data_IF_076745817240
#
_entry.id   IF_076745817240
#
_cell.length_a   1.000
_cell.length_b   1.000
_cell.length_c   1.000
_cell.angle_alpha   90.00
_cell.angle_beta   90.00
_cell.angle_gamma   90.00
#
_symmetry.space_group_name_H-M   'P 1'
#
loop_
_entity.id
_entity.type
_entity.pdbx_description
1 polymer ?
#
# COMPACT_ATOMS: atom_id res chain seq x y z
N UNK A 1 -1.20 -7.09 1.09
CA UNK A 1 -0.53 -5.77 0.65
C UNK A 1 -1.19 -6.13 -1.14
N UNK A 2 -1.10 -5.02 -1.84
CA UNK A 2 -1.45 -5.07 -2.78
C UNK A 2 0.11 -4.41 -3.64
N UNK A 3 -0.04 -4.50 -4.96
CA UNK A 3 0.96 -3.99 -5.40
C UNK A 3 1.43 -2.61 -5.41
N UNK A 4 2.30 -2.18 -5.58
CA UNK A 4 2.84 -0.63 -5.73
C UNK A 4 2.28 0.69 -6.59
N UNK A 5 1.59 1.38 -5.81
CA UNK A 5 0.65 2.84 -6.78
C UNK A 5 -0.89 1.77 -7.08
N UNK A 6 -1.60 0.61 -6.68
CA UNK A 6 -2.50 0.60 -5.72
C UNK A 6 -3.48 1.74 -5.28
N UNK A 7 -4.25 1.86 -6.07
CA UNK A 7 -5.18 3.51 -5.25
C UNK A 7 -5.55 3.15 -4.01
N UNK A 8 -5.26 3.90 -2.49
CA UNK A 8 -5.59 3.96 -1.56
C UNK A 8 -7.66 3.02 -1.41
N UNK A 9 -8.74 3.76 -2.51
CA UNK A 9 -9.86 2.90 -2.67
C UNK A 9 -9.88 1.59 -2.65
N UNK A 10 -9.24 0.75 -3.74
CA UNK A 10 -9.08 -0.23 -4.10
C UNK A 10 -8.78 -1.26 -2.66
N UNK A 11 -8.16 -0.85 -2.17
CA UNK A 11 -7.18 -1.73 -0.74
C UNK A 11 -8.77 -1.41 0.68
N UNK A 12 -9.08 -0.20 0.43
CA UNK A 12 -10.69 0.00 1.29
C UNK A 12 -11.40 -1.00 0.43
N UNK A 13 -11.72 -0.81 -0.74
CA UNK A 13 -12.79 -1.88 -1.36
C UNK A 13 -12.62 -3.64 -0.96
N UNK A 14 -11.09 -4.16 -1.26
CA UNK A 14 -10.79 -5.32 -0.81
C UNK A 14 -11.10 -5.46 0.24
N UNK A 15 -10.54 -4.90 1.78
CA UNK A 15 -10.89 -4.79 2.62
C UNK A 15 -12.15 -5.45 3.56
N UNK A 16 -12.91 -4.47 2.71
CA UNK A 16 -14.85 -4.50 3.38
C UNK A 16 -14.88 -5.85 2.31
N UNK A 17 -14.81 -5.97 1.50
CA UNK A 17 -14.94 -6.99 0.54
C UNK A 17 -14.87 -7.96 1.63
N UNK A 18 -13.73 -8.51 1.54
CA UNK A 18 -12.82 -9.36 2.43
C UNK A 18 -13.32 -9.58 4.39
N UNK A 19 -13.70 -8.42 4.50
CA UNK A 19 -14.59 -8.55 5.98
C UNK A 19 -15.71 -8.97 5.93
N UNK A 20 -16.72 -8.75 4.84
CA UNK A 20 -17.51 -9.11 4.78
C UNK A 20 -17.82 -10.67 4.20
N UNK A 21 -17.14 -11.35 3.76
CA UNK A 21 -17.11 -12.86 3.48
C UNK A 21 -16.53 -13.53 4.70
N UNK A 22 -15.96 -12.90 5.64
CA UNK A 22 -15.23 -13.64 6.20
C UNK A 22 -16.81 -13.45 7.81
N UNK A 23 -17.52 -12.64 7.60
CA UNK A 23 -18.48 -12.20 8.60
C UNK A 23 -19.40 -13.47 8.02
N UNK A 24 -19.29 -14.33 7.12
CA UNK A 24 -19.88 -15.84 6.98
C UNK A 24 -19.81 -16.56 7.90
N UNK A 25 -18.59 -16.48 8.61
CA UNK A 25 -17.80 -18.06 9.43
C UNK A 25 -18.56 -17.65 10.61
N UNK A 26 -19.62 -18.38 11.44
CA UNK A 26 -20.07 -18.39 12.65
C UNK A 26 -19.17 -18.43 14.11
N UNK A 27 -17.95 -18.67 13.76
CA UNK A 27 -16.73 -18.86 14.46
C UNK A 27 -16.02 -17.57 14.53
N UNK A 28 -16.52 -16.55 13.84
CA UNK A 28 -15.97 -14.94 13.62
C UNK A 28 -16.84 -14.52 14.49
N UNK A 29 -15.73 -13.49 15.81
CA UNK A 29 -16.76 -12.56 16.78
C UNK A 29 -16.75 -11.34 16.18
N UNK A 30 -15.59 -10.61 15.55
CA UNK A 30 -15.24 -9.72 15.21
C UNK A 30 -13.89 -9.38 14.21
N UNK A 31 -13.96 -8.45 13.50
CA UNK A 31 -13.11 -8.07 12.57
C UNK A 31 -12.82 -6.61 12.24
N UNK A 32 -11.96 -6.46 12.57
CA UNK A 32 -11.09 -5.27 13.15
C UNK A 32 -9.91 -4.72 11.79
N UNK A 33 -10.54 -3.66 10.42
CA UNK A 33 -9.76 -3.50 9.39
C UNK A 33 -9.38 -2.05 9.52
N UNK A 34 -7.61 -1.86 8.96
CA UNK A 34 -6.68 -1.00 9.57
C UNK A 34 -6.12 -0.76 7.83
N UNK A 35 -6.03 0.45 7.09
CA UNK A 35 -5.72 0.61 5.76
C UNK A 35 -4.27 1.67 5.99
N UNK A 36 -3.69 1.57 5.19
CA UNK A 36 -2.24 2.37 5.00
C UNK A 36 -1.54 2.08 6.28
N UNK A 37 -1.66 1.81 7.21
CA UNK A 37 -0.72 1.85 8.71
C UNK A 37 -1.72 0.17 9.44
N UNK A 38 -0.82 -0.11 10.05
CA UNK A 38 -0.84 -1.01 11.06
C UNK A 38 -1.81 -0.71 12.32
N UNK A 39 -2.92 -1.23 12.48
CA UNK A 39 -3.56 -0.81 14.04
C UNK A 39 -3.00 -0.41 15.28
N UNK A 40 -3.62 0.16 16.01
CA UNK A 40 -2.85 0.88 17.58
C UNK A 40 -1.93 -0.66 18.17
N UNK A 41 -0.61 -0.19 18.83
CA UNK A 41 -0.32 -1.16 19.28
C UNK A 41 -0.97 -1.50 20.57
N UNK A 42 -1.85 -2.51 20.22
CA UNK A 42 -2.36 -3.02 21.89
C UNK A 42 -1.44 -3.90 22.60
N UNK A 43 -0.44 -4.46 22.28
CA UNK A 43 0.64 -5.16 22.86
C UNK A 43 2.08 -5.03 22.86
N UNK A 44 2.67 -5.42 23.72
CA UNK A 44 4.29 -5.21 23.63
C UNK A 44 4.88 -5.46 22.38
N UNK A 45 5.04 -7.11 22.17
CA UNK A 45 5.55 -8.18 21.08
C UNK A 45 4.85 -7.71 19.79
N UNK A 46 3.95 -7.12 19.39
CA UNK A 46 3.43 -6.47 18.16
C UNK A 46 4.73 -5.66 17.62
N UNK A 47 5.50 -5.93 16.22
CA UNK A 47 5.83 -5.03 15.46
C UNK A 47 4.82 -4.49 14.52
N UNK A 48 5.17 -3.03 14.69
CA UNK A 48 4.80 -1.62 13.54
C UNK A 48 5.69 -2.14 12.83
N UNK A 49 4.82 -2.28 11.21
CA UNK A 49 5.65 -2.04 10.40
C UNK A 49 5.20 -1.37 9.24
N UNK A 50 6.45 -0.43 9.36
CA UNK A 50 6.25 0.78 7.72
C UNK A 50 5.03 0.17 7.03
N UNK A 51 4.39 0.92 6.81
CA UNK A 51 3.29 0.93 5.91
C UNK A 51 2.80 2.14 4.58
N UNK A 52 1.75 1.48 3.79
CA UNK A 52 1.67 2.30 2.85
C UNK A 52 0.33 2.33 2.11
N UNK A 53 0.01 3.32 1.19
CA UNK A 53 -1.14 3.23 0.86
C UNK A 53 -1.67 1.98 -0.32
N UNK A 54 -0.95 0.71 -0.31
CA UNK A 54 -0.99 0.25 -0.99
C UNK A 54 -1.26 -1.60 0.42
N UNK A 55 -1.41 -1.01 1.54
CA UNK A 55 -1.26 -2.13 2.53
C UNK A 55 -2.48 -1.90 3.18
N UNK A 56 -3.11 -2.94 3.76
CA UNK A 56 -4.41 -3.46 4.53
C UNK A 56 -4.34 -4.53 5.65
N UNK A 57 -4.95 -4.61 6.77
CA UNK A 57 -4.47 -5.66 7.36
C UNK A 57 -6.20 -5.73 8.20
N UNK A 58 -6.46 -6.77 8.67
CA UNK A 58 -7.25 -7.15 9.36
C UNK A 58 -7.42 -8.35 10.27
N UNK A 59 -7.79 -7.86 11.37
CA UNK A 59 -7.62 -8.54 13.18
C UNK A 59 -8.95 -9.35 13.25
N UNK A 60 -8.92 -10.62 13.39
CA UNK A 60 -9.94 -11.47 13.42
C UNK A 60 -9.68 -11.99 14.93
N UNK A 61 -10.55 -11.65 15.24
CA UNK A 61 -11.29 -12.55 16.76
C UNK A 61 -12.19 -13.33 16.48
N UNK A 62 -11.57 -14.59 16.90
CA UNK A 62 -12.63 -16.15 16.81
C UNK A 62 -13.21 -16.26 18.75
N UNK A 63 -14.40 -16.64 18.82
CA UNK A 63 -14.68 -17.44 19.47
C UNK A 63 -13.71 -18.57 20.63
N UNK A 64 -13.24 -19.48 19.76
CA UNK A 64 -12.88 -20.45 20.46
C UNK A 64 -11.18 -19.91 19.41
N UNK A 65 -10.36 -20.05 20.30
CA UNK A 65 -8.78 -20.05 19.74
C UNK A 65 -8.34 -21.66 19.13
N UNK A 66 -9.50 -22.51 19.11
CA UNK A 66 -9.42 -23.74 18.25
C UNK A 66 -9.62 -23.70 17.05
N UNK A 67 -10.71 -23.16 16.65
CA UNK A 67 -11.61 -22.41 15.56
C UNK A 67 -10.47 -21.36 14.73
N UNK A 68 -9.55 -20.56 14.75
CA UNK A 68 -8.61 -19.82 14.42
C UNK A 68 -7.47 -21.07 13.82
N UNK A 69 -7.24 -22.17 14.75
CA UNK A 69 -6.52 -22.95 14.10
C UNK A 69 -6.33 -24.44 12.62
N UNK A 70 -8.28 -24.23 13.09
CA UNK A 70 -8.93 -25.10 11.63
C UNK A 70 -9.22 -24.55 11.00
N UNK A 71 -9.86 -23.28 10.82
CA UNK A 71 -9.54 -22.02 9.73
C UNK A 71 -8.81 -21.28 9.19
N UNK A 72 -7.62 -21.04 9.60
CA UNK A 72 -6.47 -20.59 9.37
C UNK A 72 -5.94 -21.08 8.19
N UNK A 73 -5.68 -22.47 7.38
CA UNK A 73 -5.29 -22.32 6.34
C UNK A 73 -6.32 -22.46 5.05
N UNK A 74 -7.48 -22.69 5.02
CA UNK A 74 -8.57 -22.83 4.40
C UNK A 74 -8.73 -21.37 3.94
N UNK A 75 -9.05 -19.95 5.34
CA UNK A 75 -9.00 -18.57 5.12
C UNK A 75 -7.60 -18.38 3.78
N UNK A 76 -6.55 -18.61 4.56
CA UNK A 76 -5.26 -18.32 3.84
C UNK A 76 -5.36 -18.56 2.07
N UNK A 77 -5.53 -19.96 1.96
CA UNK A 77 -5.96 -20.54 0.39
C UNK A 77 -7.61 -20.15 -0.48
N UNK A 78 -8.12 -19.38 0.15
CA UNK A 78 -8.99 -18.65 -0.41
C UNK A 78 -8.81 -17.56 -0.92
N UNK A 79 -8.41 -16.93 0.50
CA UNK A 79 -7.93 -15.28 0.00
C UNK A 79 -6.82 -15.10 -0.99
N UNK A 80 -5.49 -15.96 -1.06
CA UNK A 80 -4.43 -16.74 -2.03
C UNK A 80 -5.46 -16.09 -3.31
N UNK A 81 -6.52 -17.50 -3.57
CA UNK A 81 -7.21 -17.60 -4.88
C UNK A 81 -7.96 -16.66 -5.34
N UNK A 82 -8.89 -16.05 -4.20
CA UNK A 82 -9.59 -14.67 -4.57
C UNK A 82 -8.47 -13.66 -5.20
N UNK A 83 -7.96 -13.40 -4.07
CA UNK A 83 -6.65 -12.21 -4.70
C UNK A 83 -4.89 -12.06 -5.34
N UNK A 84 -5.23 -12.92 -6.13
CA UNK A 84 -3.74 -13.35 -6.48
C UNK A 84 -3.11 -12.09 -7.25
N UNK A 85 -3.57 -10.83 -7.10
CA UNK A 85 -2.68 -9.75 -6.99
C UNK A 85 -1.50 -8.97 -6.03
N UNK A 86 -2.49 -10.01 -5.16
CA UNK A 86 -2.40 -9.12 -3.69
C UNK A 86 -1.08 -10.14 -3.11
N UNK A 87 -0.06 -9.85 -2.40
CA UNK A 87 0.86 -10.82 -1.20
C UNK A 87 -0.25 -10.93 0.15
N UNK A 88 -1.02 -12.02 0.39
CA UNK A 88 -2.06 -12.64 1.18
C UNK A 88 -0.94 -12.92 2.12
N UNK A 89 -1.31 -12.64 3.72
CA UNK A 89 -0.35 -13.92 4.24
C UNK A 89 -1.17 -13.59 5.66
N UNK A 90 -1.92 -14.66 6.39
CA UNK A 90 -2.91 -15.18 7.18
C UNK A 90 -1.86 -15.46 8.31
N UNK A 91 -2.32 -15.29 9.87
CA UNK A 91 -0.64 -15.12 10.64
C UNK A 91 -1.78 -15.78 12.11
N UNK A 92 -1.43 -16.08 12.77
CA UNK A 92 -1.74 -16.39 14.49
C UNK A 92 -1.44 -15.31 14.70
N UNK A 93 -1.55 -14.63 15.77
CA UNK A 93 -0.96 -13.55 16.71
C UNK A 93 0.17 -14.20 17.50
N UNK A 94 1.19 -13.66 17.77
CA UNK A 94 2.41 -14.57 18.33
C UNK A 94 2.97 -13.42 19.80
N UNK A 95 2.53 -14.30 21.11
CA UNK A 95 3.17 -12.96 22.05
C UNK A 95 4.64 -13.17 22.31
N UNK A 96 5.42 -14.32 21.67
CA UNK A 96 6.80 -14.54 21.63
C UNK A 96 7.08 -12.86 20.47
N UNK A 97 8.31 -12.03 20.79
CA UNK A 97 9.24 -11.91 20.17
C UNK A 97 9.52 -13.18 18.60
N UNK A 98 8.71 -12.47 17.57
CA UNK A 98 8.99 -13.13 16.06
C UNK A 98 9.39 -11.84 15.28
N UNK A 99 11.03 -12.78 14.02
CA UNK A 99 10.93 -12.31 13.45
C UNK A 99 10.05 -12.26 11.89
N UNK A 100 10.30 -10.88 11.51
CA UNK A 100 8.88 -11.54 9.63
C UNK A 100 9.24 -12.59 8.99
N UNK A 101 10.58 -13.38 9.17
CA UNK A 101 10.93 -14.55 8.44
C UNK A 101 11.60 -15.29 9.83
N UNK A 102 11.60 -16.37 8.95
CA UNK A 102 12.47 -17.57 10.41
C UNK A 102 13.55 -17.59 9.12
N UNK A 103 13.90 -17.86 8.37
CA UNK A 103 15.01 -18.08 7.37
C UNK A 103 15.07 -16.92 6.26
N UNK A 104 16.44 -16.32 6.41
CA UNK A 104 16.40 -15.10 5.26
C UNK A 104 18.19 -15.50 4.96
N UNK A 105 18.54 -14.62 3.84
CA UNK A 105 19.22 -14.88 2.75
C UNK A 105 19.59 -13.72 2.76
N UNK A 106 20.46 -13.17 2.89
CA UNK A 106 21.01 -11.60 3.13
C UNK A 106 22.26 -11.68 1.94
N UNK A 107 21.89 -11.00 0.45
CA UNK A 107 23.11 -10.88 -0.65
C UNK A 107 23.55 -9.31 -0.82
N UNK A 108 24.76 -9.07 -0.74
CA UNK A 108 25.33 -7.49 -0.58
C UNK A 108 26.47 -7.06 -1.90
N UNK A 109 26.24 -6.40 -2.82
CA UNK A 109 27.31 -5.74 -3.59
C UNK A 109 26.70 -4.93 -4.19
N UNK A 110 27.60 -4.42 -5.12
CA UNK A 110 27.33 -3.05 -5.61
C UNK A 110 26.77 -2.51 -6.66
N UNK A 111 26.37 -4.33 -7.58
CA UNK A 111 25.23 -4.20 -9.15
C UNK A 111 24.16 -4.32 -8.70
N UNK A 112 23.12 -3.37 -8.48
CA UNK A 112 21.20 -3.66 -7.78
C UNK A 112 21.11 -4.91 -9.16
N UNK A 113 21.36 -5.23 -10.17
CA UNK A 113 20.72 -6.02 -11.17
C UNK A 113 21.77 -7.74 -10.90
N UNK A 114 22.36 -7.53 -10.52
CA UNK A 114 23.30 -8.60 -10.18
C UNK A 114 22.70 -9.55 -8.95
N UNK A 115 22.12 -8.77 -8.01
CA UNK A 115 21.53 -8.95 -6.74
C UNK A 115 20.26 -9.28 -6.93
N UNK A 116 19.40 -8.53 -7.98
CA UNK A 116 18.16 -9.24 -8.25
C UNK A 116 18.12 -10.48 -9.06
N UNK A 117 19.22 -10.65 -9.36
CA UNK A 117 19.58 -12.34 -10.36
C UNK A 117 19.85 -13.49 -9.03
N UNK A 118 20.52 -12.78 -8.23
CA UNK A 118 21.07 -13.73 -7.01
C UNK A 118 20.07 -13.88 -5.82
N UNK A 119 18.63 -12.77 -5.75
CA UNK A 119 17.80 -13.06 -4.90
C UNK A 119 16.76 -13.82 -5.73
N UNK A 120 16.49 -13.99 -7.24
CA UNK A 120 15.54 -14.97 -7.67
C UNK A 120 16.38 -16.19 -7.55
N UNK A 121 17.14 -16.46 -7.80
CA UNK A 121 17.72 -17.46 -8.13
C UNK A 121 17.85 -18.51 -6.03
N UNK A 122 17.96 -17.61 -5.16
CA UNK A 122 17.84 -17.61 -4.02
C UNK A 122 16.46 -18.01 -3.44
N UNK A 123 15.42 -17.36 -4.31
CA UNK A 123 14.16 -17.96 -4.10
C UNK A 123 13.27 -18.91 -4.42
N UNK A 124 14.15 -19.74 -5.82
CA UNK A 124 13.59 -20.52 -6.75
C UNK A 124 14.60 -22.49 -5.84
N UNK A 125 15.48 -22.01 -5.52
CA UNK A 125 16.35 -22.72 -4.27
C UNK A 125 15.63 -23.26 -2.82
N UNK A 126 14.60 -21.84 -2.39
CA UNK A 126 14.06 -22.31 -0.88
C UNK A 126 12.58 -22.56 -1.52
N UNK A 127 12.36 -21.89 -2.94
CA UNK A 127 10.60 -22.73 -3.06
C UNK A 127 10.68 -24.38 -3.28
N UNK A 128 12.21 -25.01 -4.28
CA UNK A 128 11.99 -26.66 -4.09
C UNK A 128 12.57 -27.11 -3.30
N UNK A 129 12.30 -26.26 -1.66
CA UNK A 129 12.09 -27.20 -0.15
C UNK A 129 11.20 -27.63 0.22
N UNK A 130 10.86 -29.00 0.37
CA UNK A 130 9.60 -29.62 0.22
C UNK A 130 8.93 -28.87 1.72
N UNK A 131 9.77 -28.21 2.55
CA UNK A 131 9.28 -28.22 4.30
C UNK A 131 8.93 -26.52 3.86
N UNK A 132 9.42 -25.70 3.00
CA UNK A 132 9.06 -24.42 2.91
C UNK A 132 8.10 -24.12 1.89
N UNK A 133 7.12 -23.56 2.57
CA UNK A 133 5.80 -22.93 1.90
C UNK A 133 5.92 -22.16 0.58
N UNK A 134 6.13 -22.84 -0.60
CA UNK A 134 6.67 -21.77 -2.08
C UNK A 134 6.12 -20.32 -1.58
N UNK A 135 4.69 -20.20 -1.02
CA UNK A 135 3.82 -18.82 -1.45
C UNK A 135 5.10 -17.75 -0.45
N UNK A 136 5.49 -17.64 0.75
CA UNK A 136 6.07 -17.63 1.85
C UNK A 136 7.01 -16.76 1.42
N UNK A 137 7.82 -17.37 0.23
CA UNK A 137 9.15 -17.31 0.00
C UNK A 137 9.28 -15.54 -0.94
N UNK A 138 9.26 -14.73 -0.51
CA UNK A 138 9.94 -13.33 -1.01
C UNK A 138 11.15 -12.90 -0.51
N UNK A 139 10.97 -11.39 -1.23
CA UNK A 139 12.32 -11.00 -1.23
C UNK A 139 11.79 -9.30 -0.76
N UNK A 140 13.00 -8.61 -0.36
CA UNK A 140 12.71 -7.16 -0.10
C UNK A 140 12.73 -6.02 -1.53
N UNK A 141 12.83 -6.51 -2.35
CA UNK A 141 12.62 -6.36 -3.71
C UNK A 141 11.13 -5.91 -3.84
N UNK A 142 10.73 -4.25 -3.97
CA UNK A 142 9.57 -4.37 -4.12
C UNK A 142 8.95 -4.34 -5.61
N UNK A 143 7.95 -4.90 -6.11
CA UNK A 143 7.27 -4.70 -7.70
C UNK A 143 7.79 -3.63 -7.93
N UNK A 144 8.37 -3.81 -9.85
CA UNK A 144 8.65 -2.57 -10.44
C UNK A 144 7.17 -1.99 -10.51
N UNK A 145 7.39 -0.71 -10.34
CA UNK A 145 6.45 0.56 -10.22
C UNK A 145 6.66 1.53 -11.84
N UNK A 146 5.52 1.63 -12.57
CA UNK A 146 5.95 2.82 -13.47
C UNK A 146 6.11 3.67 -13.12
N UNK A 147 6.70 4.67 -13.41
CA UNK A 147 6.89 6.11 -12.90
C UNK A 147 6.54 7.29 -14.07
N UNK A 148 6.23 8.00 -14.28
CA UNK A 148 5.99 8.99 -15.18
C UNK A 148 6.52 10.36 -14.50
N UNK A 149 7.62 10.40 -15.67
CA UNK A 149 8.69 11.60 -15.70
C UNK A 149 8.29 12.17 -16.68
N UNK A 150 7.94 13.41 -16.22
CA UNK A 150 7.64 14.85 -16.95
C UNK A 150 8.86 15.68 -17.24
N UNK A 151 9.33 15.98 -18.30
CA UNK A 151 10.15 17.09 -19.13
C UNK A 151 9.67 17.99 -19.15
N UNK A 152 10.31 18.99 -18.22
CA UNK A 152 10.45 20.36 -17.93
C UNK A 152 11.34 21.17 -18.81
N UNK A 153 10.43 22.15 -19.93
CA UNK A 153 11.02 22.98 -20.52
C UNK A 153 10.55 24.34 -20.12
N UNK A 154 11.96 24.47 -19.36
CA UNK A 154 12.29 25.83 -18.65
C UNK A 154 12.07 27.34 -19.78
N UNK A 155 12.37 26.88 -21.02
CA UNK A 155 12.06 28.33 -22.02
C UNK A 155 10.63 28.01 -21.71
N UNK A 156 9.63 27.33 -22.25
CA UNK A 156 8.24 27.21 -22.23
C UNK A 156 7.54 27.72 -21.67
N UNK A 157 7.97 27.47 -20.12
CA UNK A 157 7.46 27.92 -19.15
C UNK A 157 7.58 29.17 -18.69
N UNK A 158 9.36 29.89 -18.55
CA UNK A 158 9.40 31.17 -18.74
C UNK A 158 8.23 31.94 -19.46
N UNK A 159 8.31 31.33 -20.79
CA UNK A 159 7.07 32.29 -21.84
C UNK A 159 5.46 32.60 -21.41
N UNK A 160 5.33 31.70 -20.56
CA UNK A 160 3.85 31.34 -20.23
C UNK A 160 3.96 31.99 -18.88
N UNK A 161 4.97 32.88 -18.19
CA UNK A 161 4.84 33.37 -16.75
C UNK A 161 5.07 32.12 -15.87
N UNK A 162 5.14 30.60 -16.03
CA UNK A 162 4.94 29.85 -14.50
C UNK A 162 6.43 29.16 -14.53
N UNK A 163 6.06 28.91 -13.22
CA UNK A 163 8.06 28.05 -12.90
C UNK A 163 7.66 26.60 -12.22
N UNK A 164 8.56 26.13 -12.09
CA UNK A 164 8.33 24.40 -11.70
C UNK A 164 7.50 24.43 -10.51
N UNK A 165 7.48 25.53 -9.70
CA UNK A 165 6.72 24.98 -8.10
C UNK A 165 5.82 24.88 -8.83
N UNK A 166 4.72 26.24 -9.79
CA UNK A 166 3.29 26.24 -10.55
C UNK A 166 2.73 24.87 -10.55
N UNK A 167 3.62 24.51 -11.34
CA UNK A 167 3.98 22.85 -12.49
C UNK A 167 3.52 21.70 -11.55
N UNK A 168 4.76 21.48 -10.47
CA UNK A 168 4.32 20.72 -9.47
C UNK A 168 3.34 21.00 -9.13
N UNK A 169 2.98 22.08 -8.34
CA UNK A 169 1.73 22.21 -7.24
C UNK A 169 0.50 21.25 -8.57
N UNK A 170 0.38 21.68 -9.29
CA UNK A 170 -0.52 21.65 -10.41
C UNK A 170 -0.79 20.46 -10.56
N UNK A 171 0.29 19.35 -10.65
CA UNK A 171 0.36 17.85 -10.72
C UNK A 171 -0.16 17.27 -9.31
N UNK A 172 0.36 18.02 -8.36
CA UNK A 172 0.26 17.70 -6.96
C UNK A 172 -1.22 17.87 -6.66
N UNK A 173 -2.53 18.98 -7.00
CA UNK A 173 -3.56 19.44 -7.01
C UNK A 173 -4.24 18.35 -8.20
N UNK A 174 -3.58 17.66 -8.84
CA UNK A 174 -4.76 16.91 -9.83
C UNK A 174 -4.65 15.60 -9.22
N UNK A 175 -3.40 14.89 -8.42
CA UNK A 175 -3.48 13.65 -8.33
C UNK A 175 -3.61 13.09 -6.75
N UNK A 176 -2.78 13.55 -5.94
CA UNK A 176 -3.24 13.52 -4.40
C UNK A 176 -4.17 14.49 -3.73
N UNK A 177 -4.18 15.53 -4.33
CA UNK A 177 -4.45 16.97 -3.76
C UNK A 177 -2.95 17.80 -3.01
N UNK A 178 -3.26 19.20 -3.18
CA UNK A 178 -2.50 20.36 -2.65
C UNK A 178 -2.95 20.61 -1.10
N UNK A 179 -2.68 20.29 -0.10
CA UNK A 179 -3.14 20.51 1.40
C UNK A 179 -2.35 22.30 1.30
N UNK A 180 -3.69 23.05 1.37
CA UNK A 180 -3.70 24.75 1.69
C UNK A 180 -4.74 24.68 2.98
N UNK A 181 -4.42 24.42 3.71
CA UNK A 181 -4.63 24.67 5.26
C UNK A 181 -5.00 23.44 6.27
N UNK A 182 -5.29 24.03 7.54
CA UNK A 182 -5.72 23.50 8.60
C UNK A 182 -7.57 23.44 9.15
N UNK A 183 -8.40 22.72 9.46
CA UNK A 183 -9.18 22.72 10.39
C UNK A 183 -8.99 22.37 11.91
N UNK A 184 -9.36 22.39 13.26
CA UNK A 184 -9.29 22.03 13.92
C UNK A 184 -10.66 21.67 14.62
N UNK A 185 -10.61 20.78 14.77
CA UNK A 185 -12.10 20.25 15.46
C UNK A 185 -11.55 19.13 16.67
N UNK A 186 -12.49 20.09 17.83
CA UNK A 186 -11.99 19.57 18.86
C UNK A 186 -10.33 19.37 19.17
N UNK A 187 -9.83 18.24 19.37
CA UNK A 187 -8.38 17.73 19.57
C UNK A 187 -8.23 17.36 18.59
N UNK A 188 -8.59 17.34 17.32
CA UNK A 188 -7.68 16.63 16.19
C UNK A 188 -7.66 17.97 14.83
N UNK A 189 -6.49 17.76 14.34
CA UNK A 189 -6.48 18.73 12.73
C UNK A 189 -6.62 17.87 11.92
N UNK A 190 -7.38 18.61 11.10
CA UNK A 190 -8.09 18.09 9.92
C UNK A 190 -7.19 18.94 8.54
N UNK A 191 -6.61 18.30 7.48
CA UNK A 191 -6.04 18.55 6.52
C UNK A 191 -6.84 19.34 5.21
N UNK A 192 -7.14 20.50 5.01
CA UNK A 192 -7.70 20.81 3.89
C UNK A 192 -6.86 20.38 2.19
N UNK A 193 -7.38 19.73 1.78
CA UNK A 193 -6.66 19.30 0.22
C UNK A 193 -7.32 19.78 -0.62
N UNK A 194 -7.07 20.46 -1.31
CA UNK A 194 -7.26 21.21 -2.61
C UNK A 194 -7.34 20.56 -4.20
N UNK A 195 -8.33 19.86 -4.97
CA UNK A 195 -8.29 18.85 -5.39
C UNK A 195 -8.58 19.25 -6.91
N UNK A 196 -8.07 19.17 -7.93
CA UNK A 196 -8.77 19.02 -9.61
C UNK A 196 -9.14 18.14 -9.98
N UNK A 197 -10.74 18.43 -10.45
CA UNK A 197 -11.45 17.38 -10.90
C UNK A 197 -11.66 18.04 -12.35
N UNK A 198 -12.15 17.01 -13.20
CA UNK A 198 -12.82 17.00 -14.36
C UNK A 198 -14.52 18.38 -14.10
N UNK A 199 -15.29 18.56 -14.79
CA UNK A 199 -16.25 19.44 -14.82
C UNK A 199 -17.41 18.05 -14.37
N UNK A 200 -17.24 17.15 -14.70
CA UNK A 200 -18.27 15.76 -14.14
C UNK A 200 -18.11 15.36 -12.89
N UNK A 201 -17.12 16.14 -12.12
CA UNK A 201 -16.53 15.60 -10.63
C UNK A 201 -15.65 14.47 -10.79
N UNK A 202 -15.29 13.78 -12.35
CA UNK A 202 -14.38 12.55 -11.84
C UNK A 202 -12.74 13.03 -11.97
N UNK A 203 -12.22 12.00 -11.86
CA UNK A 203 -10.63 12.57 -11.61
C UNK A 203 -10.31 12.49 -12.96
N UNK A 204 -9.04 13.51 -12.42
CA UNK A 204 -7.99 13.86 -14.37
C UNK A 204 -7.41 12.58 -14.02
N UNK A 205 -7.58 11.48 -15.36
CA UNK A 205 -6.79 10.57 -15.91
C UNK A 205 -5.69 10.63 -16.57
N UNK A 206 -6.05 11.51 -17.58
CA UNK A 206 -5.38 12.34 -18.70
C UNK A 206 -4.46 13.86 -18.04
N UNK A 207 -3.22 13.01 -17.83
CA UNK A 207 -2.47 14.26 -17.37
C UNK A 207 -2.04 14.77 -18.41
N UNK A 208 -2.13 14.99 -19.72
CA UNK A 208 -1.56 15.51 -20.47
C UNK A 208 -2.55 16.85 -20.71
N UNK A 209 -3.58 17.52 -20.16
CA UNK A 209 -4.47 18.54 -19.91
C UNK A 209 -4.63 18.74 -18.67
N UNK A 210 -3.58 18.99 -17.71
CA UNK A 210 -4.07 19.64 -16.22
C UNK A 210 -3.25 21.18 -16.29
N UNK A 211 -4.91 22.06 -15.98
CA UNK A 211 -4.45 23.27 -15.91
C UNK A 211 -3.70 23.62 -14.86
N UNK A 212 -2.56 24.61 -15.14
CA UNK A 212 -1.87 25.14 -14.47
C UNK A 212 -2.44 26.55 -14.45
N UNK A 213 -2.03 27.22 -12.95
CA UNK A 213 -2.26 28.34 -12.69
C UNK A 213 -0.70 29.26 -12.62
N UNK A 214 -0.35 30.15 -13.00
CA UNK A 214 0.90 30.86 -12.56
C UNK A 214 0.38 32.05 -11.88
N UNK A 215 0.65 32.49 -10.97
CA UNK A 215 1.22 34.10 -10.58
C UNK A 215 1.35 34.89 -11.79
N UNK A 216 0.98 35.41 -12.93
CA UNK A 216 1.52 36.16 -13.27
C UNK A 216 1.11 37.70 -12.97
N UNK A 217 2.22 38.81 -12.80
CA UNK A 217 1.54 39.75 -12.13
C UNK A 217 1.15 40.85 -13.26
N UNK A 218 -0.53 40.71 -13.19
CA UNK A 218 -1.08 41.70 -13.65
C UNK A 218 -0.65 43.39 -14.26
N UNK A 219 0.44 43.08 -15.36
CA UNK A 219 0.40 44.46 -15.70
C UNK A 219 -0.05 45.35 -16.61
#
# INVERSE_FOLDING_TARGET
>A
TLPPQTHPDRVKHDLLEISEKLSDYDEINKITASQAQTPTRYCLVRSINAVGDNYGELIIDFEDYRDAYRLLPEIQTRLREEYPDAYVRVRKYNFAVSTSHTVEAIFSGPDPQILRELAGQGKEIMRDCAIVDAYSVTDNWQPQGKSIYRDYSEQSAKRSGMNRSDIANALLASAEGLPVGLIYENDKSVIINLKVQNSDDSRITDQNDIPVWGMIPNT
#
